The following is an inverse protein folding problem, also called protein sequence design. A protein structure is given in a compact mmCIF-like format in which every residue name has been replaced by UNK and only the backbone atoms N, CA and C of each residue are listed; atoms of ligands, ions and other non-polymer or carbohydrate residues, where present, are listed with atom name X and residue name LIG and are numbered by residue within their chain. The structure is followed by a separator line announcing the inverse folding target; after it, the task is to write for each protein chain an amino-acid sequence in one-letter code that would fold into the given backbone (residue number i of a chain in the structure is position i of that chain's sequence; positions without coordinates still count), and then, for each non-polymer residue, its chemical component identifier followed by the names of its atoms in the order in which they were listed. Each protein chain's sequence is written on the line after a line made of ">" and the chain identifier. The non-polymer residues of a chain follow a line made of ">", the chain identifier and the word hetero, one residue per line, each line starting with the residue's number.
data_IF_703510811410
#
_entry.id   IF_703510811410
#
_cell.length_a   1.000
_cell.length_b   1.000
_cell.length_c   1.000
_cell.angle_alpha   90.00
_cell.angle_beta   90.00
_cell.angle_gamma   90.00
#
_symmetry.space_group_name_H-M   'P 1'
#
loop_
_entity.id
_entity.type
_entity.pdbx_description
1 polymer ?
#
# COMPACT_ATOMS: atom_id res chain seq x y z
N UNK A 1 -6.54 -4.09 34.50
CA UNK A 1 -7.13 -4.14 33.08
C UNK A 1 -6.06 -3.68 32.44
N UNK A 2 -5.42 -4.17 31.58
CA UNK A 2 -4.12 -3.83 30.87
C UNK A 2 -4.05 -2.38 29.86
N UNK A 3 -3.70 -1.35 30.52
CA UNK A 3 -3.31 -0.39 29.41
C UNK A 3 -2.92 -0.66 28.06
N UNK A 4 -3.83 -0.51 27.26
CA UNK A 4 -3.64 -0.65 25.73
C UNK A 4 -2.97 0.72 24.92
N UNK A 5 -2.09 1.09 25.68
CA UNK A 5 -0.98 1.59 25.49
C UNK A 5 -1.10 2.16 24.09
N UNK A 6 -1.34 3.16 23.35
CA UNK A 6 -0.91 3.93 22.46
C UNK A 6 0.02 3.74 21.60
N UNK A 7 -0.38 2.74 20.77
CA UNK A 7 0.49 1.75 19.96
C UNK A 7 0.57 2.93 18.57
N UNK A 8 1.22 4.07 18.56
CA UNK A 8 1.20 5.18 17.56
C UNK A 8 2.22 4.85 16.71
N UNK A 9 2.77 3.81 16.48
CA UNK A 9 3.91 3.40 15.35
C UNK A 9 4.35 1.81 15.68
N UNK A 10 4.34 0.94 14.58
CA UNK A 10 4.57 -0.30 14.17
C UNK A 10 6.19 -0.74 14.75
N UNK A 11 6.97 -1.70 14.63
CA UNK A 11 7.72 -2.28 15.16
C UNK A 11 8.74 -2.11 13.39
N UNK A 12 10.08 -1.49 13.32
CA UNK A 12 10.48 -1.71 12.20
C UNK A 12 10.75 -2.85 11.45
N UNK A 13 10.70 -3.15 10.50
CA UNK A 13 10.69 -4.62 9.84
C UNK A 13 9.57 -5.45 10.54
N UNK A 14 8.42 -5.23 10.03
CA UNK A 14 7.17 -6.18 10.51
C UNK A 14 7.17 -7.33 9.37
N UNK A 15 7.43 -8.47 9.78
CA UNK A 15 7.20 -9.06 8.52
C UNK A 15 5.83 -10.43 9.14
N UNK A 16 4.72 -9.86 8.99
CA UNK A 16 3.90 -11.13 8.65
C UNK A 16 4.14 -11.83 7.63
N UNK A 17 4.18 -13.36 8.28
CA UNK A 17 4.10 -14.65 7.62
C UNK A 17 2.81 -14.32 6.12
N UNK A 18 3.55 -15.39 5.14
CA UNK A 18 2.80 -15.14 3.51
C UNK A 18 1.43 -15.59 3.88
N UNK A 19 0.71 -15.10 4.45
CA UNK A 19 -0.53 -16.21 4.44
C UNK A 19 -1.55 -15.11 5.67
N UNK A 20 -0.52 -13.83 6.13
CA UNK A 20 -1.52 -13.32 7.16
C UNK A 20 -1.95 -11.88 6.26
N UNK A 21 -3.17 -11.44 7.22
CA UNK A 21 -3.65 -10.41 6.89
C UNK A 21 -3.41 -9.42 8.20
N UNK A 22 -3.28 -8.04 7.64
CA UNK A 22 -3.27 -7.10 8.78
C UNK A 22 -4.15 -6.20 8.80
N UNK A 23 -4.64 -6.20 9.70
CA UNK A 23 -5.79 -5.59 10.07
C UNK A 23 -5.51 -4.09 11.22
N UNK A 24 -5.73 -2.49 10.27
CA UNK A 24 -5.14 -1.46 11.12
C UNK A 24 -6.85 -0.52 11.47
N UNK A 25 -7.76 -1.47 10.93
CA UNK A 25 -8.97 -0.29 11.04
C UNK A 25 -8.87 -0.70 12.58
N UNK A 26 -9.26 1.59 13.05
CA UNK A 26 -9.49 1.55 14.20
C UNK A 26 -8.16 1.84 15.16
N UNK A 27 -7.05 1.98 14.53
CA UNK A 27 -5.97 1.76 15.42
C UNK A 27 -5.45 3.20 15.08
N UNK A 28 -4.52 3.62 16.14
CA UNK A 28 -4.27 5.34 16.18
C UNK A 28 -2.66 4.68 15.04
N UNK A 29 -2.66 4.27 14.78
CA UNK A 29 -1.29 4.51 13.85
C UNK A 29 -1.39 5.15 12.26
N UNK A 30 -0.42 6.27 12.69
CA UNK A 30 -0.14 7.28 11.87
C UNK A 30 0.60 6.95 10.56
N UNK A 31 1.74 5.93 10.70
CA UNK A 31 2.20 5.55 9.59
C UNK A 31 2.73 4.31 9.36
N UNK A 32 2.71 4.03 8.28
CA UNK A 32 3.36 2.25 8.36
C UNK A 32 4.99 2.23 8.68
N UNK A 33 5.73 0.88 8.85
CA UNK A 33 6.71 0.77 9.05
C UNK A 33 7.60 0.21 7.74
N UNK A 34 9.01 0.70 7.06
CA UNK A 34 9.64 0.69 6.31
C UNK A 34 9.77 -1.41 6.55
N UNK A 35 10.13 -1.49 5.42
CA UNK A 35 9.71 -3.32 5.24
C UNK A 35 8.55 -4.26 5.58
N UNK A 36 7.26 -3.60 5.33
CA UNK A 36 5.47 -4.03 5.58
C UNK A 36 5.82 -5.34 5.10
N UNK A 37 5.57 -6.53 4.76
CA UNK A 37 5.49 -7.38 4.31
C UNK A 37 4.34 -8.24 4.78
N UNK A 38 3.22 -8.31 4.30
CA UNK A 38 1.86 -8.86 4.84
C UNK A 38 1.37 -9.59 2.76
N UNK A 39 -0.16 -10.24 3.22
CA UNK A 39 -0.71 -10.75 2.22
C UNK A 39 -2.04 -9.63 1.70
N UNK A 40 -2.45 -8.78 2.84
CA UNK A 40 -3.39 -8.35 2.70
C UNK A 40 -3.60 -7.25 3.58
N UNK A 41 -3.66 -5.99 3.54
CA UNK A 41 -4.08 -4.89 3.99
C UNK A 41 -4.92 -4.24 4.21
N UNK A 42 -5.63 -4.04 5.32
CA UNK A 42 -6.68 -3.49 5.64
C UNK A 42 -6.10 -2.23 6.67
N UNK A 43 -6.42 -0.20 6.09
CA UNK A 43 -6.02 0.33 7.22
C UNK A 43 -7.07 1.95 6.97
N UNK A 44 -7.20 2.60 7.53
CA UNK A 44 -7.91 3.86 7.39
C UNK A 44 -6.86 4.83 6.73
N UNK A 45 -6.96 4.80 5.15
CA UNK A 45 -5.93 5.80 4.70
C UNK A 45 -6.36 6.96 4.65
N UNK A 46 -6.95 7.58 5.47
CA UNK A 46 -7.35 8.82 5.99
C UNK A 46 -6.79 9.54 7.39
N UNK A 47 -5.88 8.23 8.09
CA UNK A 47 -5.26 8.20 8.85
C UNK A 47 -3.99 8.24 8.90
N UNK A 48 -3.13 7.63 7.64
CA UNK A 48 -1.98 7.15 7.86
C UNK A 48 -1.56 7.95 6.50
N UNK A 49 0.00 9.01 7.22
CA UNK A 49 0.15 9.72 6.21
C UNK A 49 1.11 9.21 5.34
N UNK A 50 1.58 7.62 5.34
CA UNK A 50 2.52 7.38 4.24
C UNK A 50 1.69 6.28 3.35
N UNK A 51 1.03 6.51 3.19
CA UNK A 51 0.20 5.83 1.84
C UNK A 51 -1.21 6.67 1.14
N UNK A 52 -1.25 6.31 0.05
CA UNK A 52 -1.88 6.88 -0.38
C UNK A 52 -3.13 5.79 -1.01
N UNK A 53 -3.98 5.83 -1.29
CA UNK A 53 -5.52 4.99 -1.78
C UNK A 53 -6.42 6.08 -2.64
N UNK A 54 -7.01 5.03 -3.97
CA UNK A 54 -7.69 5.49 -4.64
C UNK A 54 -9.22 4.47 -4.63
N UNK A 55 -9.70 5.22 -4.29
CA UNK A 55 -11.53 4.36 -4.34
C UNK A 55 -12.18 3.90 -5.97
N UNK A 56 -13.01 3.37 -6.19
CA UNK A 56 -13.79 2.98 -7.00
C UNK A 56 -13.17 2.68 -8.70
N UNK A 57 -11.59 1.85 -7.97
CA UNK A 57 -11.02 1.26 -9.28
C UNK A 57 -11.05 -0.09 -9.87
N UNK A 58 -11.00 0.17 -11.28
CA UNK A 58 -11.62 -1.14 -11.91
C UNK A 58 -12.71 -1.46 -11.85
N UNK A 59 -12.83 -2.48 -12.74
CA UNK A 59 -14.65 -3.27 -12.74
C UNK A 59 -15.56 -3.53 -11.54
N UNK A 60 -14.30 -3.73 -10.28
CA UNK A 60 -15.29 -4.07 -9.25
C UNK A 60 -15.46 -2.97 -7.80
N UNK A 61 -15.29 -1.24 -8.39
CA UNK A 61 -15.25 -0.95 -7.31
C UNK A 61 -14.12 -0.90 -6.46
N UNK A 62 -13.15 -1.33 -6.94
CA UNK A 62 -11.56 -1.70 -5.92
C UNK A 62 -11.48 -0.53 -5.45
N UNK A 63 -10.50 -0.50 -3.80
CA UNK A 63 -9.79 0.30 -3.11
C UNK A 63 -8.01 -0.38 -3.81
N UNK A 64 -7.69 0.69 -4.46
CA UNK A 64 -5.97 0.75 -4.43
C UNK A 64 -4.93 1.12 -3.11
N UNK A 65 -4.23 0.74 -2.82
CA UNK A 65 -3.61 1.27 -1.59
C UNK A 65 -2.32 1.29 -2.21
N UNK A 66 -1.43 2.76 -2.08
CA UNK A 66 -0.02 2.27 -2.16
C UNK A 66 0.85 2.73 -1.49
N UNK A 67 1.91 2.35 -1.02
CA UNK A 67 2.24 2.03 0.36
C UNK A 67 3.86 2.03 0.48
N UNK A 68 4.41 2.82 0.80
CA UNK A 68 5.88 3.09 0.38
C UNK A 68 6.62 2.40 1.90
N UNK A 69 7.17 1.52 1.18
CA UNK A 69 8.32 -0.01 1.75
C UNK A 69 9.36 1.06 2.45
N UNK A 70 10.38 2.02 2.02
CA UNK A 70 11.06 2.30 1.88
C UNK A 70 12.33 2.18 0.38
N UNK A 71 13.27 2.55 0.49
CA UNK A 71 14.31 2.53 -0.78
C UNK A 71 14.92 0.96 -0.15
N UNK A 72 14.90 0.03 -1.19
CA UNK A 72 15.95 -0.97 -1.23
C UNK A 72 17.42 -1.04 -2.03
N UNK A 73 18.59 -1.39 -1.68
CA UNK A 73 19.94 -1.20 -2.24
C UNK A 73 20.00 -1.63 -3.42
N UNK A 74 19.33 -2.43 -3.83
CA UNK A 74 19.04 -3.00 -5.16
C UNK A 74 18.66 -2.08 -6.53
N UNK A 75 17.40 -1.04 -5.97
CA UNK A 75 16.81 -0.47 -6.87
C UNK A 75 16.66 1.45 -6.86
N UNK A 76 17.81 1.78 -7.17
CA UNK A 76 17.65 3.43 -7.17
C UNK A 76 16.26 4.09 -7.65
N UNK A 77 15.32 3.68 -6.48
CA UNK A 77 14.29 4.11 -7.02
C UNK A 77 13.32 3.44 -5.77
N UNK A 78 12.09 4.60 -5.13
CA UNK A 78 11.12 4.39 -3.79
C UNK A 78 10.76 2.88 -4.44
N UNK A 79 10.71 2.14 -3.38
CA UNK A 79 9.68 0.77 -3.03
C UNK A 79 8.41 1.26 -2.96
N UNK A 80 7.59 1.46 -3.43
CA UNK A 80 5.98 1.35 -3.15
C UNK A 80 5.64 -0.03 -4.13
N UNK A 81 4.85 -0.50 -2.93
CA UNK A 81 3.81 -1.70 -3.08
C UNK A 81 2.37 -1.32 -3.56
N UNK A 82 1.62 -1.74 -4.24
CA UNK A 82 -0.15 -1.99 -4.70
C UNK A 82 -0.48 -3.02 -3.50
N UNK A 83 -1.33 -2.62 -2.66
CA UNK A 83 -2.20 -3.07 -1.99
C UNK A 83 -3.90 -2.97 -2.78
N UNK A 84 -4.52 -4.30 -3.35
CA UNK A 84 -5.46 -4.00 -3.98
C UNK A 84 -6.38 -5.58 -3.88
N UNK A 85 -7.54 -5.52 -2.82
CA UNK A 85 -7.76 -6.36 -2.07
C UNK A 85 -6.70 -7.97 -1.39
N UNK A 86 -6.86 -8.90 -1.94
CA UNK A 86 -6.08 -9.82 -2.07
C UNK A 86 -4.59 -9.99 -2.35
N UNK A 87 -4.11 -8.97 -3.22
CA UNK A 87 -2.58 -8.71 -3.64
C UNK A 87 -2.02 -7.55 -2.88
N UNK A 88 -0.81 -7.71 -2.95
CA UNK A 88 0.13 -6.79 -2.20
C UNK A 88 2.00 -7.55 -2.83
N UNK A 89 2.01 -6.16 -3.54
CA UNK A 89 3.37 -6.19 -4.20
C UNK A 89 3.94 -5.36 -5.00
N UNK A 90 4.76 -5.43 -5.51
CA UNK A 90 5.30 -4.55 -6.18
C UNK A 90 4.57 -4.08 -7.80
N UNK A 91 4.67 -2.72 -7.97
CA UNK A 91 3.48 -2.39 -9.27
C UNK A 91 3.79 -3.25 -10.68
N UNK A 92 4.97 -3.72 -11.07
CA UNK A 92 5.06 -4.21 -12.13
C UNK A 92 4.18 -5.52 -11.84
N UNK A 93 4.51 -6.27 -10.57
CA UNK A 93 3.53 -7.83 -10.73
C UNK A 93 1.80 -7.23 -10.12
N UNK A 94 1.64 -6.14 -9.56
CA UNK A 94 0.12 -5.82 -10.34
C UNK A 94 0.00 -5.77 -11.32
N UNK A 95 0.58 -5.45 -12.32
CA UNK A 95 0.19 -4.78 -13.84
C UNK A 95 0.45 -6.23 -14.12
N UNK A 96 1.31 -7.43 -14.37
CA UNK A 96 0.98 -8.63 -14.43
C UNK A 96 -0.08 -9.21 -14.22
N UNK A 97 -0.69 -9.39 -12.66
CA UNK A 97 -1.50 -9.93 -12.07
C UNK A 97 -3.01 -9.11 -12.85
N UNK A 98 -2.66 -7.84 -13.12
CA UNK A 98 -4.33 -7.03 -13.85
C UNK A 98 -4.55 -7.60 -15.10
N UNK A 99 -3.53 -8.20 -15.97
CA UNK A 99 -2.94 -8.60 -17.38
C UNK A 99 -3.56 -9.88 -17.35
N UNK A 100 -3.37 -11.10 -16.80
CA UNK A 100 -3.56 -12.22 -16.17
C UNK A 100 -5.20 -11.94 -16.25
N UNK A 101 -5.50 -11.03 -15.82
CA UNK A 101 -7.50 -11.45 -15.19
C UNK A 101 -8.17 -10.53 -16.08
N UNK A 102 -8.17 -9.67 -16.36
CA UNK A 102 -8.76 -8.56 -17.14
C UNK A 102 -8.01 -8.11 -18.16
N UNK A 103 -8.57 -7.32 -19.09
CA UNK A 103 -8.05 -6.94 -20.64
C UNK A 103 -9.09 -5.65 -20.67
N UNK A 104 -8.32 -5.05 -22.06
CA UNK A 104 -9.16 -4.04 -22.30
C UNK A 104 -8.85 -2.56 -21.52
N UNK A 105 -9.38 -1.69 -21.75
CA UNK A 105 -9.72 -0.06 -21.23
C UNK A 105 -9.54 -0.15 -19.88
N UNK A 106 -10.53 -1.09 -19.37
CA UNK A 106 -10.42 -1.19 -17.76
C UNK A 106 -9.80 -2.09 -17.15
N UNK A 107 -8.86 -2.60 -17.64
CA UNK A 107 -7.73 -3.08 -17.26
C UNK A 107 -6.50 -2.17 -16.76
N UNK A 108 -6.56 -1.34 -18.19
CA UNK A 108 -5.34 -0.54 -18.50
C UNK A 108 -5.89 1.13 -17.38
N UNK A 109 -6.82 1.56 -17.47
CA UNK A 109 -7.74 2.39 -16.15
C UNK A 109 -7.20 1.77 -14.73
N UNK A 110 -7.06 0.11 -14.65
CA UNK A 110 -6.78 -0.24 -13.10
C UNK A 110 -5.53 0.11 -13.28
N UNK A 111 -4.65 -0.36 -13.84
CA UNK A 111 -2.96 -0.24 -14.07
C UNK A 111 -2.70 1.41 -13.37
N UNK A 112 -3.11 2.21 -14.28
CA UNK A 112 -3.15 3.62 -14.45
C UNK A 112 -3.14 4.00 -13.18
N UNK A 113 -4.65 3.79 -12.29
CA UNK A 113 -4.89 4.18 -10.94
C UNK A 113 -3.96 3.58 -10.39
N UNK A 114 -2.97 2.30 -10.50
CA UNK A 114 -2.11 1.73 -9.56
C UNK A 114 -0.96 2.99 -9.61
N UNK A 115 -0.76 3.08 -10.93
CA UNK A 115 0.66 3.88 -11.21
C UNK A 115 0.71 5.70 -10.37
N UNK A 116 -1.09 6.16 -10.50
CA UNK A 116 -1.53 7.40 -10.13
C UNK A 116 -1.15 7.34 -8.67
N UNK A 117 -1.35 6.58 -8.20
CA UNK A 117 -1.24 5.83 -6.86
C UNK A 117 0.32 6.25 -6.15
N UNK A 118 0.69 5.92 -6.38
CA UNK A 118 2.40 5.44 -5.80
C UNK A 118 3.22 6.99 -6.78
N UNK A 119 2.19 7.79 -7.72
CA UNK A 119 2.91 9.18 -8.21
C UNK A 119 2.72 10.00 -7.28
N UNK A 120 1.25 9.79 -6.79
CA UNK A 120 0.76 10.94 -5.67
C UNK A 120 1.78 10.54 -4.27
N UNK A 121 2.00 9.19 -3.89
CA UNK A 121 3.19 8.90 -2.84
C UNK A 121 3.86 9.55 -2.62
N UNK A 122 4.81 9.28 -3.90
CA UNK A 122 6.03 10.07 -4.01
C UNK A 122 6.07 11.68 -4.07
N UNK A 123 5.14 12.23 -4.72
CA UNK A 123 4.84 13.19 -4.42
C UNK A 123 4.64 13.85 -2.86
N UNK A 124 3.74 12.73 -2.20
CA UNK A 124 3.60 13.13 -0.89
C UNK A 124 4.59 13.12 0.32
N UNK A 125 5.70 11.95 -0.54
CA UNK A 125 7.26 11.92 0.48
C UNK A 125 7.93 13.03 0.28
N UNK A 126 7.99 13.73 -0.65
CA UNK A 126 8.96 14.67 -1.35
C UNK A 126 8.49 15.67 -1.10
N UNK A 127 7.03 16.00 -0.79
CA UNK A 127 6.97 17.39 -0.34
C UNK A 127 7.08 17.48 1.32
N UNK A 128 7.53 16.29 2.21
CA UNK A 128 7.86 16.42 3.03
C UNK A 128 8.98 17.22 3.69
N UNK A 129 9.10 18.46 4.34
CA UNK A 129 10.52 18.92 4.66
C UNK A 129 10.91 17.69 5.73
N UNK A 130 12.52 17.51 5.35
CA UNK A 130 13.27 16.43 5.42
C UNK A 130 13.72 17.38 7.21
#
# INVERSE_FOLDING_TARGET
>A
MADNKDVTALPKNLLLSVDGYLDLTGTQITALPNNLICSSLYLDPERVSNVTFRKNCGNNNRTIFAVWIGETFYIIGAVCYIAAGSFYGPLWKFEDAVDLKYSGEAAEAYKQAGRDCIDELIEKLNTRPR
#
